data_IF_670605643544
#
_entry.id   IF_670605643544
#
_cell.length_a   1.000
_cell.length_b   1.000
_cell.length_c   1.000
_cell.angle_alpha   90.00
_cell.angle_beta   90.00
_cell.angle_gamma   90.00
#
_symmetry.space_group_name_H-M   'P 1'
#
loop_
_entity.id
_entity.type
_entity.pdbx_description
1 polymer ?
#
# COMPACT_ATOMS: atom_id res chain seq x y z
N UNK A 1 27.28 -8.46 1.09
CA UNK A 1 25.51 -8.62 1.37
C UNK A 1 25.08 -9.35 1.20
N UNK A 2 24.90 -10.58 0.30
CA UNK A 2 24.24 -11.96 0.54
C UNK A 2 24.57 -12.73 1.73
N UNK A 3 25.46 -12.57 2.36
CA UNK A 3 26.43 -13.19 3.68
C UNK A 3 25.27 -12.33 4.95
N UNK A 4 25.53 -11.52 4.54
CA UNK A 4 24.79 -10.44 5.80
C UNK A 4 23.06 -10.56 5.77
N UNK A 5 22.11 -11.32 4.98
CA UNK A 5 21.31 -11.29 4.82
C UNK A 5 20.60 -10.64 3.98
N UNK A 6 21.15 -9.46 3.00
CA UNK A 6 20.56 -8.64 2.43
C UNK A 6 20.31 -8.51 1.24
N UNK A 7 18.99 -8.81 1.06
CA UNK A 7 18.22 -8.72 -0.41
C UNK A 7 18.62 -7.25 -1.30
N UNK A 8 19.08 -7.61 -2.32
CA UNK A 8 19.40 -6.76 -3.29
C UNK A 8 18.64 -6.70 -4.59
N UNK A 9 17.62 -5.60 -4.74
CA UNK A 9 16.97 -5.34 -5.68
C UNK A 9 17.66 -4.36 -6.53
N UNK A 10 17.06 -4.94 -7.88
CA UNK A 10 17.27 -3.68 -9.29
C UNK A 10 16.11 -3.24 -9.82
N UNK A 11 16.16 -2.28 -9.84
CA UNK A 11 14.88 -1.28 -10.18
C UNK A 11 15.14 -0.89 -11.64
N UNK A 12 14.19 -0.64 -12.24
CA UNK A 12 13.72 0.54 -13.41
C UNK A 12 14.03 1.72 -12.80
N UNK A 13 14.37 3.12 -14.01
CA UNK A 13 14.58 4.35 -14.18
C UNK A 13 13.18 4.73 -12.63
N UNK A 14 12.18 4.64 -13.01
CA UNK A 14 11.01 4.49 -12.05
C UNK A 14 10.38 3.85 -10.80
N UNK A 15 12.17 3.57 -9.94
CA UNK A 15 12.22 2.56 -9.26
C UNK A 15 11.01 1.42 -9.09
N UNK A 16 10.37 1.26 -9.91
CA UNK A 16 9.46 -0.19 -10.09
C UNK A 16 10.78 -1.49 -10.30
N UNK A 17 10.60 -2.50 -9.54
CA UNK A 17 11.46 -3.61 -9.41
C UNK A 17 11.42 -4.57 -10.61
N UNK A 18 12.24 -4.41 -10.91
CA UNK A 18 12.48 -5.02 -12.65
C UNK A 18 12.13 -6.62 -12.91
N UNK A 19 11.55 -7.49 -11.59
CA UNK A 19 11.09 -8.52 -11.41
C UNK A 19 9.48 -8.24 -11.75
N UNK A 20 9.23 -7.17 -11.69
CA UNK A 20 7.22 -7.23 -11.95
C UNK A 20 7.78 -6.67 -13.13
N UNK A 21 8.32 -6.74 -14.11
CA UNK A 21 8.55 -6.36 -15.97
C UNK A 21 8.72 -7.46 -16.49
N UNK A 22 7.82 -8.57 -16.71
CA UNK A 22 7.84 -9.72 -17.48
C UNK A 22 7.82 -9.85 -18.74
N UNK A 23 8.40 -9.23 -19.34
CA UNK A 23 8.86 -9.02 -20.69
C UNK A 23 10.67 -9.07 -21.26
N UNK A 24 11.28 -8.92 -20.00
CA UNK A 24 13.05 -8.85 -20.14
C UNK A 24 13.17 -10.01 -19.17
N UNK A 25 12.87 -11.31 -18.77
CA UNK A 25 13.59 -12.08 -17.74
C UNK A 25 15.00 -12.59 -18.04
N UNK A 26 15.49 -12.37 -19.54
CA UNK A 26 17.05 -12.48 -19.64
C UNK A 26 18.05 -11.37 -18.87
N UNK A 27 17.26 -10.14 -18.54
CA UNK A 27 18.30 -8.79 -18.44
C UNK A 27 17.86 -8.89 -17.04
N UNK A 28 17.74 -9.65 -15.97
CA UNK A 28 17.18 -9.91 -14.77
C UNK A 28 18.36 -10.23 -14.08
N UNK A 29 19.29 -10.00 -13.25
CA UNK A 29 20.02 -10.82 -12.65
C UNK A 29 19.92 -10.87 -11.05
N UNK A 30 19.34 -11.77 -10.75
CA UNK A 30 18.71 -11.91 -8.96
C UNK A 30 20.15 -12.48 -8.56
N UNK A 31 20.31 -11.89 -7.22
CA UNK A 31 20.91 -11.83 -6.33
C UNK A 31 20.30 -12.62 -4.90
N UNK A 32 19.77 -13.34 -5.10
CA UNK A 32 18.47 -14.00 -3.73
C UNK A 32 20.08 -13.78 -2.21
N UNK A 33 19.51 -13.63 -1.13
CA UNK A 33 19.57 -13.67 0.05
C UNK A 33 20.51 -14.97 -0.06
N UNK A 34 21.81 -15.13 0.97
CA UNK A 34 22.36 -16.41 0.90
C UNK A 34 21.02 -17.68 1.67
N UNK A 35 20.12 -17.77 2.12
CA UNK A 35 18.78 -18.22 2.16
C UNK A 35 18.22 -18.12 1.55
N UNK A 36 17.59 -18.45 0.40
CA UNK A 36 15.64 -19.01 -0.32
C UNK A 36 14.72 -19.51 0.99
N UNK A 37 15.12 -19.82 2.09
CA UNK A 37 14.57 -20.31 3.02
C UNK A 37 13.46 -19.26 3.56
N UNK A 38 12.50 -18.93 2.84
CA UNK A 38 11.00 -17.88 3.19
C UNK A 38 9.92 -18.94 4.22
N UNK A 39 9.48 -17.71 5.23
CA UNK A 39 8.08 -18.98 5.83
C UNK A 39 7.11 -19.11 4.91
N UNK A 40 7.24 -20.41 5.60
CA UNK A 40 5.87 -20.96 4.35
C UNK A 40 4.46 -21.18 4.74
N UNK A 41 4.25 -20.67 6.12
CA UNK A 41 3.45 -20.51 6.81
C UNK A 41 2.48 -19.04 5.91
N UNK A 42 2.87 -18.36 6.24
CA UNK A 42 1.86 -17.25 5.75
C UNK A 42 1.77 -17.73 4.63
N UNK A 43 2.10 -17.79 3.17
CA UNK A 43 1.79 -18.51 2.04
C UNK A 43 0.50 -19.62 2.40
N UNK A 44 0.37 -20.47 3.16
CA UNK A 44 -0.46 -21.33 3.63
C UNK A 44 -1.60 -21.00 4.26
N UNK A 45 -1.28 -20.07 5.06
CA UNK A 45 -2.47 -19.51 5.62
C UNK A 45 -3.69 -18.68 4.66
N UNK A 46 -3.06 -17.79 3.83
CA UNK A 46 -3.07 -16.76 2.71
C UNK A 46 -3.95 -17.44 1.56
N UNK A 47 -3.46 -18.63 1.26
CA UNK A 47 -3.93 -19.50 0.19
C UNK A 47 -5.38 -19.99 0.57
N UNK A 48 -5.21 -20.83 1.94
CA UNK A 48 -6.54 -21.28 2.15
C UNK A 48 -7.64 -20.08 2.34
N UNK A 49 -7.58 -19.17 2.75
CA UNK A 49 -8.97 -18.11 2.83
C UNK A 49 -9.19 -17.28 1.67
N UNK A 50 -8.14 -17.41 0.93
CA UNK A 50 -7.88 -16.36 -0.69
C UNK A 50 -9.00 -16.87 -1.86
N UNK A 51 -9.33 -18.11 -1.57
CA UNK A 51 -10.28 -18.93 -2.68
C UNK A 51 -11.85 -18.55 -1.71
N UNK A 52 -11.80 -18.36 -1.01
CA UNK A 52 -13.04 -17.83 -0.55
C UNK A 52 -13.27 -16.24 -0.59
N UNK A 53 -14.45 -16.32 -1.58
CA UNK A 53 -14.96 -14.64 -1.38
C UNK A 53 -15.44 -13.91 -0.20
N UNK A 54 -16.02 -14.19 0.62
CA UNK A 54 -16.42 -13.57 1.71
C UNK A 54 -15.47 -13.49 3.02
N UNK A 55 -13.79 -14.21 3.15
CA UNK A 55 -12.73 -14.24 3.84
C UNK A 55 -12.20 -13.09 3.11
N UNK A 56 -11.82 -13.26 1.76
CA UNK A 56 -11.01 -12.04 0.61
C UNK A 56 -11.35 -11.13 1.19
N UNK A 57 -13.37 -10.61 0.80
CA UNK A 57 -13.63 -9.85 0.88
C UNK A 57 -13.46 -9.43 2.58
N UNK A 58 -12.94 -9.99 3.50
CA UNK A 58 -13.02 -9.25 4.77
C UNK A 58 -11.58 -9.14 5.16
N UNK A 59 -10.59 -9.98 4.77
CA UNK A 59 -9.14 -8.88 4.36
C UNK A 59 -9.07 -8.13 4.07
N UNK A 60 -9.70 -7.71 2.41
CA UNK A 60 -9.61 -6.25 2.01
C UNK A 60 -9.78 -5.59 3.10
N UNK A 61 -11.54 -5.67 3.89
CA UNK A 61 -11.31 -4.71 4.68
C UNK A 61 -10.80 -4.04 5.60
N UNK A 62 -10.07 -5.53 6.15
CA UNK A 62 -8.87 -5.25 7.08
C UNK A 62 -8.00 -4.54 6.87
N UNK A 63 -7.40 -4.65 5.48
CA UNK A 63 -6.11 -3.40 4.79
C UNK A 63 -6.87 -2.87 4.72
N UNK A 64 -8.15 -1.59 4.09
CA UNK A 64 -8.40 -0.79 4.22
C UNK A 64 -8.66 -0.24 5.90
N UNK A 65 -8.70 -0.37 7.16
CA UNK A 65 -9.06 -0.20 8.22
C UNK A 65 -7.49 0.18 8.96
N UNK A 66 -6.78 -0.90 8.67
CA UNK A 66 -5.23 -0.73 8.79
C UNK A 66 -4.30 0.61 8.58
N UNK A 67 -4.55 1.44 6.72
CA UNK A 67 -4.82 2.02 6.17
C UNK A 67 -5.26 3.40 6.46
N UNK A 68 -6.26 3.51 7.30
CA UNK A 68 -7.31 4.33 7.93
C UNK A 68 -6.50 4.46 8.95
N UNK A 69 -5.78 4.13 9.84
CA UNK A 69 -5.55 3.61 11.19
C UNK A 69 -3.56 4.34 11.06
N UNK A 70 -3.20 3.81 9.92
CA UNK A 70 -1.56 4.61 9.52
C UNK A 70 -1.89 6.18 8.90
N UNK A 71 -2.74 6.42 8.29
CA UNK A 71 -3.24 7.33 7.32
C UNK A 71 -3.43 8.38 8.63
N UNK A 72 -4.08 8.40 9.55
CA UNK A 72 -5.15 9.08 10.64
C UNK A 72 -3.40 9.83 11.52
N UNK A 73 -2.53 8.42 12.23
CA UNK A 73 -1.61 8.61 12.95
C UNK A 73 -0.42 9.72 12.42
N UNK A 74 -0.18 9.34 10.78
CA UNK A 74 0.75 10.46 9.92
C UNK A 74 0.59 11.41 10.08
N UNK A 75 -1.08 12.10 9.78
CA UNK A 75 -1.30 13.48 8.88
C UNK A 75 -1.14 14.16 10.05
N UNK A 76 -1.80 13.38 11.33
CA UNK A 76 -2.39 14.32 13.23
C UNK A 76 -0.85 14.45 13.85
N UNK A 77 -0.48 12.84 13.94
CA UNK A 77 0.50 13.13 15.39
C UNK A 77 2.21 13.46 14.35
N UNK A 78 2.33 13.57 13.78
CA UNK A 78 3.67 13.49 12.81
C UNK A 78 3.65 15.32 12.66
N UNK A 79 4.91 15.45 13.57
CA UNK A 79 5.63 16.95 14.32
C UNK A 79 6.34 17.41 13.06
N UNK A 80 7.10 16.59 12.66
CA UNK A 80 8.35 17.05 11.11
C UNK A 80 7.13 17.12 10.20
N UNK A 81 6.07 16.31 10.10
CA UNK A 81 5.13 16.82 8.40
C UNK A 81 4.78 18.06 8.35
N UNK A 82 4.56 18.53 10.04
CA UNK A 82 3.96 20.04 10.62
C UNK A 82 4.90 20.88 10.08
N UNK A 83 5.97 20.53 10.48
CA UNK A 83 7.09 21.47 10.72
C UNK A 83 7.70 21.40 9.13
N UNK A 84 7.29 20.48 7.92
CA UNK A 84 7.33 20.63 6.40
C UNK A 84 6.03 21.84 5.73
N UNK A 85 5.25 21.84 6.35
CA UNK A 85 4.26 23.19 6.11
C UNK A 85 2.99 22.16 5.80
N UNK A 86 2.71 20.46 6.31
CA UNK A 86 1.48 20.15 6.00
C UNK A 86 0.60 20.24 7.28
N UNK A 87 -0.07 21.31 7.38
CA UNK A 87 -1.15 21.09 8.41
C UNK A 87 -2.47 20.80 8.38
N UNK A 88 -2.54 19.67 8.30
CA UNK A 88 -3.74 18.66 8.33
C UNK A 88 -4.61 19.02 9.33
N UNK A 89 -6.08 19.41 8.74
CA UNK A 89 -7.33 19.24 9.92
C UNK A 89 -7.55 18.08 10.35
N UNK A 90 -7.27 18.08 11.60
CA UNK A 90 -7.72 16.50 12.51
C UNK A 90 -8.97 16.40 12.27
N UNK A 91 -9.68 17.51 12.53
CA UNK A 91 -11.19 17.01 12.71
C UNK A 91 -12.20 16.78 11.18
N UNK A 92 -11.69 17.41 10.02
CA UNK A 92 -12.14 16.98 8.71
C UNK A 92 -11.48 15.72 8.49
N UNK A 93 -10.25 15.29 8.96
CA UNK A 93 -9.51 14.09 8.55
C UNK A 93 -10.54 12.93 9.45
N UNK A 94 -10.71 13.25 10.34
CA UNK A 94 -11.38 12.21 11.35
C UNK A 94 -12.45 11.92 10.90
N UNK A 95 -13.42 13.02 10.39
CA UNK A 95 -15.04 12.76 9.77
C UNK A 95 -14.89 12.12 8.81
N UNK A 96 -13.86 12.31 7.60
CA UNK A 96 -13.82 11.68 6.11
C UNK A 96 -13.29 10.15 6.49
N UNK A 97 -12.12 10.00 7.54
CA UNK A 97 -11.72 8.65 7.69
C UNK A 97 -12.89 7.79 8.58
N UNK A 98 -13.52 8.36 8.92
CA UNK A 98 -14.84 7.65 10.04
C UNK A 98 -16.06 7.18 9.22
N UNK A 99 -16.22 8.45 8.01
CA UNK A 99 -17.63 8.16 7.42
C UNK A 99 -16.70 7.12 6.51
N UNK A 100 -15.72 7.11 6.25
CA UNK A 100 -15.04 5.90 5.37
C UNK A 100 -15.01 4.57 5.50
N UNK A 101 -14.54 4.43 6.81
CA UNK A 101 -14.41 3.22 7.53
C UNK A 101 -15.99 2.75 7.76
N UNK A 102 -16.97 3.37 8.06
CA UNK A 102 -18.44 2.90 8.31
C UNK A 102 -18.76 2.51 6.99
N UNK A 103 -18.32 3.22 5.70
CA UNK A 103 -19.18 2.94 4.25
C UNK A 103 -18.17 1.43 3.93
N UNK A 104 -16.69 1.54 3.98
CA UNK A 104 -16.24 0.27 3.33
C UNK A 104 -16.83 -0.92 4.56
N UNK A 105 -17.08 -0.65 6.09
CA UNK A 105 -17.57 -1.90 6.61
C UNK A 105 -18.64 -2.73 5.91
N UNK A 106 -19.12 -1.85 5.61
CA UNK A 106 -20.86 -1.84 4.80
C UNK A 106 -20.72 -2.43 3.17
N UNK A 107 -19.39 -2.08 2.92
CA UNK A 107 -19.36 -2.39 1.17
C UNK A 107 -19.99 -4.11 0.91
N UNK A 108 -20.29 -4.32 0.14
CA UNK A 108 -21.16 -5.91 -0.03
C UNK A 108 -20.39 -7.08 -0.66
N UNK A 109 -19.52 -6.43 -1.27
CA UNK A 109 -18.64 -6.78 -2.22
C UNK A 109 -17.05 -6.09 -2.54
N UNK A 110 -16.39 -6.24 -3.23
CA UNK A 110 -15.40 -5.66 -3.87
C UNK A 110 -15.33 -4.70 -4.42
N UNK A 111 -16.33 -4.57 -5.37
CA UNK A 111 -16.50 -3.24 -6.20
C UNK A 111 -17.12 -2.31 -5.42
N UNK A 112 -18.15 -2.61 -4.59
CA UNK A 112 -18.24 -1.93 -3.63
C UNK A 112 -17.26 -1.19 -2.15
N UNK A 113 -16.21 -1.92 -2.24
CA UNK A 113 -15.27 -1.62 -0.90
C UNK A 113 -14.43 -0.32 -2.33
N UNK A 114 -14.17 -0.99 -3.10
CA UNK A 114 -13.42 -0.19 -4.29
C UNK A 114 -13.72 1.22 -4.66
N UNK A 115 -15.09 1.46 -4.23
CA UNK A 115 -15.60 2.90 -4.53
C UNK A 115 -15.41 3.54 -3.78
N UNK A 116 -15.70 2.74 -1.81
CA UNK A 116 -15.78 3.36 -1.07
C UNK A 116 -13.84 3.86 -1.13
N UNK A 117 -13.12 3.64 -1.30
CA UNK A 117 -11.88 3.82 -1.68
C UNK A 117 -11.44 5.00 -2.42
N UNK A 118 -12.06 4.65 -3.91
CA UNK A 118 -11.59 5.69 -4.54
C UNK A 118 -12.54 7.09 -3.83
N UNK A 119 -13.69 7.06 -3.35
CA UNK A 119 -14.01 8.57 -3.02
C UNK A 119 -13.46 8.82 -1.87
N UNK A 120 -12.59 8.05 -0.95
CA UNK A 120 -11.74 8.31 -0.02
C UNK A 120 -10.91 9.32 -0.36
N UNK A 121 -9.93 8.84 -1.50
CA UNK A 121 -8.96 9.21 -2.18
C UNK A 121 -9.19 10.89 -2.36
N UNK A 122 -10.18 11.00 -3.35
CA UNK A 122 -10.39 12.27 -4.07
C UNK A 122 -10.87 13.30 -2.74
N UNK A 123 -11.60 12.83 -1.78
CA UNK A 123 -11.22 13.47 -0.64
C UNK A 123 -10.18 13.74 0.39
N UNK A 124 -9.03 12.92 0.21
CA UNK A 124 -7.65 12.86 1.08
C UNK A 124 -6.96 14.02 0.17
N UNK A 125 -7.29 13.79 -0.82
CA UNK A 125 -6.41 14.90 -2.34
C UNK A 125 -7.12 16.37 -1.85
N UNK A 126 -8.59 16.52 -1.54
CA UNK A 126 -8.74 18.31 -1.26
C UNK A 126 -8.73 18.28 0.42
N UNK A 127 -8.27 17.20 0.92
CA UNK A 127 -7.08 17.94 2.43
C UNK A 127 -6.42 18.00 2.18
N UNK A 128 -5.19 16.96 1.70
CA UNK A 128 -4.04 17.70 1.24
C UNK A 128 -3.91 19.25 1.17
N UNK A 129 -4.71 19.62 -0.59
CA UNK A 129 -4.89 20.58 -0.87
C UNK A 129 -4.85 22.08 0.26
N UNK A 130 -5.69 21.95 0.87
CA UNK A 130 -5.97 22.48 2.02
C UNK A 130 -4.85 22.48 3.14
N UNK A 131 -4.07 21.19 3.26
CA UNK A 131 -2.95 21.07 4.51
C UNK A 131 -1.88 21.54 4.11
N UNK A 132 -2.13 22.06 2.89
CA UNK A 132 -0.74 22.68 2.00
C UNK A 132 -0.89 24.05 1.70
N UNK A 133 -1.98 24.34 1.50
CA UNK A 133 -2.21 25.67 0.57
C UNK A 133 -2.07 25.44 -0.91
N UNK A 134 -2.40 24.44 -1.60
CA UNK A 134 -2.20 23.76 -2.53
C UNK A 134 -2.97 24.24 -3.23
N UNK A 135 -3.51 24.88 -4.67
CA UNK A 135 -4.54 25.60 -5.37
C UNK A 135 -5.78 23.96 -5.43
N UNK A 136 -6.37 24.30 -6.46
CA UNK A 136 -7.23 23.17 -7.59
C UNK A 136 -6.30 22.02 -7.90
N UNK A 137 -6.50 21.13 -7.42
CA UNK A 137 -6.23 19.73 -7.57
C UNK A 137 -6.87 18.72 -8.52
N UNK A 138 -6.51 18.17 -9.04
CA UNK A 138 -7.50 16.99 -10.18
C UNK A 138 -6.27 15.80 -10.41
N UNK A 139 -6.89 14.50 -9.81
CA UNK A 139 -5.75 13.52 -10.03
C UNK A 139 -5.37 13.40 -12.02
N UNK A 140 -4.64 13.39 -12.71
CA UNK A 140 -4.28 13.26 -14.16
C UNK A 140 -4.34 12.01 -14.03
N UNK A 141 -4.66 11.33 -15.45
CA UNK A 141 -4.35 10.09 -15.92
C UNK A 141 -3.14 9.83 -16.23
N UNK A 142 -2.73 8.69 -15.87
CA UNK A 142 -1.53 8.07 -16.04
C UNK A 142 -0.82 8.59 -17.70
N UNK A 143 0.18 9.12 -17.44
CA UNK A 143 0.62 9.95 -19.33
C UNK A 143 0.25 10.87 -19.71
N UNK A 144 -0.95 11.95 -18.73
CA UNK A 144 -0.84 12.94 -18.75
C UNK A 144 0.23 14.33 -18.60
N UNK A 145 0.45 15.15 -18.78
CA UNK A 145 1.03 16.25 -18.56
C UNK A 145 0.04 16.79 -17.34
N UNK A 146 0.11 16.19 -15.99
CA UNK A 146 -0.47 16.79 -14.60
C UNK A 146 0.81 17.67 -14.47
N UNK A 147 -0.34 18.59 -12.98
CA UNK A 147 1.04 19.15 -12.25
C UNK A 147 1.84 18.63 -11.82
N UNK A 148 2.83 19.65 -10.92
CA UNK A 148 3.95 19.25 -10.33
C UNK A 148 3.77 18.17 -9.02
N UNK A 149 2.00 18.17 -8.36
CA UNK A 149 2.03 17.42 -7.51
C UNK A 149 1.25 16.25 -8.53
N UNK A 150 0.85 15.52 -9.87
CA UNK A 150 0.47 14.63 -10.16
C UNK A 150 1.86 14.10 -10.85
N UNK A 151 3.04 14.75 -10.83
CA UNK A 151 4.02 14.11 -11.27
C UNK A 151 4.58 13.15 -9.65
N UNK A 152 4.71 14.04 -8.93
CA UNK A 152 5.45 13.70 -7.38
C UNK A 152 4.58 12.05 -7.11
N UNK A 153 3.44 12.37 -6.80
CA UNK A 153 2.38 11.29 -6.61
C UNK A 153 2.54 10.06 -7.45
N UNK A 154 2.83 10.30 -9.06
CA UNK A 154 3.06 9.10 -9.75
C UNK A 154 4.69 8.75 -9.58
N UNK A 155 5.49 9.20 -9.38
CA UNK A 155 7.04 9.11 -8.94
C UNK A 155 6.73 8.36 -6.93
N UNK A 156 6.47 9.01 -6.37
CA UNK A 156 6.37 8.31 -5.28
C UNK A 156 5.65 6.93 -5.07
N UNK A 157 4.69 6.69 -5.75
CA UNK A 157 3.68 5.50 -5.81
C UNK A 157 4.28 4.49 -5.99
N UNK A 158 5.16 4.68 -7.22
CA UNK A 158 6.86 3.81 -7.89
C UNK A 158 7.36 3.00 -6.06
N UNK A 159 7.96 4.17 -5.56
CA UNK A 159 8.61 4.10 -3.70
C UNK A 159 7.61 3.22 -3.17
N UNK A 160 6.78 2.92 -3.19
CA UNK A 160 5.35 2.33 -2.04
C UNK A 160 5.26 1.13 -2.88
N UNK A 161 5.10 0.99 -4.10
CA UNK A 161 5.30 -0.30 -5.00
C UNK A 161 6.09 -0.94 -4.69
N UNK A 162 7.49 -0.54 -4.64
CA UNK A 162 8.75 -1.15 -4.31
C UNK A 162 8.68 -2.03 -2.98
N UNK A 163 8.13 -1.50 -2.22
CA UNK A 163 8.57 -1.45 -0.70
C UNK A 163 6.71 -2.88 -0.61
N UNK A 164 6.15 -2.22 -1.27
CA UNK A 164 5.17 -3.38 -1.24
C UNK A 164 5.65 -4.99 -2.14
N UNK A 165 6.26 -4.86 -2.90
CA UNK A 165 7.31 -5.60 -3.84
C UNK A 165 7.97 -6.88 -2.56
N UNK A 166 8.78 -5.90 -2.04
CA UNK A 166 9.96 -6.04 -1.00
C UNK A 166 8.73 -7.10 0.01
N UNK A 167 8.02 -6.32 0.50
CA UNK A 167 7.12 -7.11 2.06
C UNK A 167 6.45 -8.60 1.39
N UNK A 168 5.92 -8.70 0.33
CA UNK A 168 4.90 -9.92 -0.07
C UNK A 168 6.36 -10.50 -0.65
N UNK A 169 7.32 -10.50 -1.17
CA UNK A 169 8.56 -11.36 -1.14
C UNK A 169 8.96 -12.09 0.07
N UNK A 170 9.67 -10.89 0.60
CA UNK A 170 10.27 -11.59 2.14
C UNK A 170 8.79 -12.81 2.84
N UNK A 171 8.08 -12.59 2.88
CA UNK A 171 6.63 -13.66 3.14
C UNK A 171 6.60 -14.69 2.14
N UNK A 172 7.11 -15.00 1.24
CA UNK A 172 6.78 -15.87 0.51
C UNK A 172 5.44 -15.54 -0.80
N UNK A 173 4.77 -14.20 -0.73
CA UNK A 173 3.77 -14.53 -1.18
C UNK A 173 3.55 -14.10 -2.69
N UNK A 174 3.18 -14.77 -3.58
CA UNK A 174 2.99 -14.46 -4.73
C UNK A 174 2.41 -13.16 -5.36
N UNK A 175 2.70 -12.01 -5.61
CA UNK A 175 2.23 -11.09 -5.93
C UNK A 175 0.50 -11.12 -6.71
N UNK A 176 0.00 -11.82 -7.05
CA UNK A 176 -1.15 -12.15 -8.08
C UNK A 176 -2.29 -12.83 -6.77
N UNK A 177 -1.66 -12.66 -5.45
CA UNK A 177 -2.76 -12.87 -5.05
C UNK A 177 -3.50 -12.13 -3.96
N UNK A 178 -4.05 -11.05 -4.95
CA UNK A 178 -4.51 -9.72 -4.53
C UNK A 178 -5.80 -9.65 -3.10
N UNK A 179 -6.02 -9.45 -2.60
CA UNK A 179 -7.55 -9.20 -1.72
C UNK A 179 -8.28 -8.34 -1.83
N UNK A 180 -8.10 -6.57 -2.76
CA UNK A 180 -8.85 -6.05 -3.27
C UNK A 180 -8.68 -5.83 -4.30
N UNK A 181 -7.76 -5.90 -5.08
CA UNK A 181 -7.08 -4.97 -6.62
C UNK A 181 -7.48 -6.07 -7.90
N UNK A 182 -8.55 -7.39 -7.57
CA UNK A 182 -9.32 -7.91 -8.36
C UNK A 182 -8.27 -9.35 -8.63
N UNK A 183 -8.83 -10.56 -8.63
CA UNK A 183 -8.02 -12.07 -9.30
C UNK A 183 -7.23 -11.56 -10.07
N UNK A 184 -7.34 -11.45 -11.25
CA UNK A 184 -6.72 -11.14 -12.72
C UNK A 184 -5.70 -10.55 -12.83
N UNK A 185 -5.69 -9.13 -11.92
CA UNK A 185 -4.47 -7.90 -11.93
C UNK A 185 -2.92 -8.48 -11.59
N UNK A 186 -2.18 -8.28 -12.52
CA UNK A 186 -0.68 -8.62 -12.55
C UNK A 186 -0.47 -7.62 -11.02
N UNK A 187 0.20 -8.44 -10.34
CA UNK A 187 1.13 -7.94 -8.98
C UNK A 187 -0.38 -7.10 -8.12
N UNK A 188 -1.33 -7.70 -8.29
CA UNK A 188 -2.28 -7.11 -7.36
C UNK A 188 -2.30 -6.58 -6.28
N UNK A 189 -1.55 -7.69 -5.50
CA UNK A 189 -1.40 -7.71 -3.84
C UNK A 189 -0.35 -6.79 -3.74
N UNK A 190 0.92 -6.65 -4.51
CA UNK A 190 1.61 -5.49 -4.45
C UNK A 190 0.65 -4.00 -4.54
N UNK A 191 -0.33 -4.19 -5.08
CA UNK A 191 -1.03 -2.66 -5.03
C UNK A 191 -1.85 -2.59 -3.49
N UNK A 192 -2.04 -3.55 -3.44
CA UNK A 192 -3.03 -3.42 -2.03
C UNK A 192 -1.99 -3.21 -0.57
N UNK A 193 -0.68 -3.86 -0.63
CA UNK A 193 0.13 -3.63 0.36
C UNK A 193 0.72 -2.26 0.47
N UNK A 194 0.90 -1.78 -0.80
CA UNK A 194 1.12 -0.36 -1.09
C UNK A 194 0.11 0.67 -0.69
N UNK A 195 -1.02 0.39 -1.07
CA UNK A 195 -1.63 1.14 -0.40
C UNK A 195 -2.17 1.54 1.05
N UNK A 196 -1.67 0.60 1.68
CA UNK A 196 -1.25 0.92 3.63
C UNK A 196 -0.95 1.95 4.11
N UNK A 197 0.35 2.46 2.88
CA UNK A 197 0.88 3.79 3.51
C UNK A 197 1.01 4.91 1.98
N UNK A 198 0.88 5.02 0.90
CA UNK A 198 0.19 5.84 0.60
C UNK A 198 0.14 7.24 0.57
N UNK A 199 -1.06 7.06 1.03
CA UNK A 199 -2.26 8.19 1.12
C UNK A 199 -0.98 8.60 2.60
N UNK A 200 -0.81 7.98 3.54
CA UNK A 200 -0.35 8.22 4.69
C UNK A 200 1.14 9.38 5.05
N UNK A 201 1.70 8.42 3.45
CA UNK A 201 3.36 9.12 3.73
C UNK A 201 3.83 9.40 2.73
N UNK A 202 3.41 8.95 1.19
CA UNK A 202 3.31 9.61 -0.21
C UNK A 202 2.68 10.56 -0.82
N UNK A 203 1.73 10.91 -0.38
CA UNK A 203 0.40 11.85 -0.56
C UNK A 203 1.06 12.91 0.06
N UNK A 204 1.31 13.15 1.11
CA UNK A 204 1.66 14.50 2.10
C UNK A 204 3.08 15.30 1.27
N UNK A 205 4.03 14.34 0.80
CA UNK A 205 5.57 14.66 0.50
C UNK A 205 5.34 15.18 -0.74
N UNK A 206 4.21 14.66 -1.48
CA UNK A 206 4.47 14.78 -3.06
C UNK A 206 3.26 16.29 -3.35
N UNK A 207 2.25 16.78 -2.05
CA UNK A 207 1.77 18.28 -1.98
C UNK A 207 3.08 19.29 -1.72
N UNK A 208 3.28 19.05 -0.29
CA UNK A 208 4.97 19.46 0.30
C UNK A 208 5.96 19.97 -0.72
N UNK A 209 6.77 18.98 -1.34
CA UNK A 209 7.33 18.89 -2.14
C UNK A 209 6.95 20.03 -4.13
N UNK A 210 5.91 19.72 -4.06
CA UNK A 210 5.66 20.89 -5.29
C UNK A 210 5.33 22.48 -4.69
N UNK A 211 4.78 22.74 -3.50
CA UNK A 211 5.05 23.94 -2.68
C UNK A 211 6.00 24.34 -2.84
N UNK A 212 7.29 23.54 -2.28
CA UNK A 212 8.15 23.58 -2.36
C UNK A 212 9.79 24.11 -3.76
N UNK A 213 8.56 23.96 -3.99
CA UNK A 213 9.17 23.72 -5.65
C UNK A 213 10.61 23.00 -5.91
N UNK A 214 10.17 21.73 -5.00
CA UNK A 214 11.34 20.41 -4.69
C UNK A 214 12.16 20.33 -6.22
N UNK A 215 13.15 19.70 -6.85
CA UNK A 215 13.50 18.69 -7.80
C UNK A 215 12.76 17.34 -7.57
N UNK A 216 12.92 16.42 -8.35
CA UNK A 216 12.52 14.92 -8.61
C UNK A 216 13.31 14.01 -7.34
N UNK A 217 14.65 14.85 -7.34
CA UNK A 217 15.52 14.00 -6.69
C UNK A 217 15.10 14.33 -4.82
N UNK A 218 15.04 15.81 -4.69
CA UNK A 218 14.46 16.04 -3.23
C UNK A 218 13.05 15.56 -2.68
N UNK A 219 12.25 15.55 -3.71
CA UNK A 219 11.36 14.63 -3.33
C UNK A 219 11.35 13.49 -2.91
N UNK A 220 12.23 12.31 -3.99
CA UNK A 220 12.36 11.06 -3.32
C UNK A 220 12.96 10.59 -2.45
N UNK A 221 13.90 11.61 -2.13
CA UNK A 221 15.16 11.93 -0.47
C UNK A 221 14.01 11.89 0.28
N UNK A 222 12.90 12.96 0.57
CA UNK A 222 11.53 13.42 1.57
C UNK A 222 11.01 12.06 1.66
N UNK A 223 10.65 11.56 0.50
CA UNK A 223 9.95 9.98 0.64
C UNK A 223 10.36 8.72 0.87
N UNK A 224 11.85 8.88 0.95
CA UNK A 224 12.73 7.82 1.20
C UNK A 224 12.25 8.20 3.06
N UNK A 225 13.19 9.40 3.49
CA UNK A 225 13.09 9.65 4.58
C UNK A 225 11.46 9.31 5.37
N UNK A 226 10.37 9.71 4.83
CA UNK A 226 8.90 9.39 5.56
C UNK A 226 8.87 8.12 5.94
N UNK A 227 9.07 7.17 4.33
CA UNK A 227 8.92 5.80 4.08
C UNK A 227 9.91 5.26 5.61
N UNK A 228 11.24 5.54 5.58
CA UNK A 228 12.53 5.00 7.03
C UNK A 228 11.59 5.26 7.95
N UNK A 229 11.32 7.05 8.49
CA UNK A 229 11.03 6.93 9.95
C UNK A 229 9.81 6.27 10.42
N UNK A 230 8.67 5.96 9.51
CA UNK A 230 7.66 5.83 9.34
C UNK A 230 7.32 4.08 9.82
N UNK A 231 8.73 3.45 9.81
CA UNK A 231 8.56 2.05 9.57
C UNK A 231 7.91 0.84 8.63
N UNK A 232 7.88 1.99 7.34
CA UNK A 232 6.61 1.63 6.87
C UNK A 232 6.41 0.21 6.10
N UNK A 233 8.12 -0.39 5.34
CA UNK A 233 8.05 -1.91 5.65
C UNK A 233 7.59 -2.46 6.51
N UNK A 234 8.15 -2.55 7.90
CA UNK A 234 7.81 -3.62 9.11
C UNK A 234 6.00 -3.66 9.14
N UNK A 235 5.67 -2.48 9.01
CA UNK A 235 4.11 -2.19 9.26
C UNK A 235 3.13 -2.56 7.99
N UNK A 236 4.12 -2.80 6.90
CA UNK A 236 3.35 -3.58 5.67
C UNK A 236 3.53 -5.01 5.93
N UNK A 237 4.75 -5.79 6.48
CA UNK A 237 4.51 -7.10 6.67
C UNK A 237 3.94 -7.24 7.94
N UNK A 238 3.90 -6.46 9.17
CA UNK A 238 3.20 -7.04 9.75
C UNK A 238 1.48 -7.08 9.50
N UNK A 239 0.95 -6.17 8.86
CA UNK A 239 -0.15 -6.03 8.60
C UNK A 239 -0.62 -7.52 7.65
N UNK A 240 0.17 -7.80 6.50
CA UNK A 240 0.08 -9.17 5.72
C UNK A 240 -0.02 -9.91 7.03
N UNK A 241 1.26 -10.55 7.42
CA UNK A 241 1.40 -11.17 9.11
C UNK A 241 -0.07 -11.62 9.66
N UNK A 242 -0.12 -10.25 10.17
CA UNK A 242 -1.76 -10.37 10.99
C UNK A 242 -2.90 -10.82 9.85
N UNK A 243 -2.86 -10.35 9.13
CA UNK A 243 -4.07 -10.97 7.92
C UNK A 243 -3.86 -12.26 7.51
N UNK A 244 -2.63 -12.85 7.45
CA UNK A 244 -2.77 -14.02 6.57
C UNK A 244 -2.87 -15.25 7.98
N UNK A 245 -2.34 -15.07 9.32
CA UNK A 245 -2.75 -15.99 10.05
C UNK A 245 -4.43 -15.34 10.58
N UNK A 246 -4.93 -14.57 10.73
CA UNK A 246 -6.60 -14.37 10.96
C UNK A 246 -7.54 -14.82 10.16
N UNK A 247 -7.30 -14.83 9.25
CA UNK A 247 -8.17 -15.24 7.94
C UNK A 247 -8.24 -16.64 8.00
N UNK A 248 -6.90 -17.59 8.17
CA UNK A 248 -6.22 -18.58 7.51
C UNK A 248 -6.79 -19.57 8.47
N UNK A 249 -6.97 -18.92 9.85
CA UNK A 249 -7.06 -19.53 10.97
C UNK A 249 -8.74 -19.57 11.12
N UNK A 250 -9.68 -18.61 10.77
CA UNK A 250 -11.09 -18.49 10.46
C UNK A 250 -11.28 -19.35 8.95
N UNK A 251 -10.18 -19.83 8.20
CA UNK A 251 -11.00 -20.76 6.91
C UNK A 251 -10.64 -22.16 7.60
N UNK A 252 -9.78 -22.74 8.63
CA UNK A 252 -9.29 -23.75 8.76
C UNK A 252 -10.80 -24.15 9.99
N UNK A 253 -11.15 -23.34 10.40
CA UNK A 253 -12.11 -23.30 11.00
C UNK A 253 -13.30 -23.76 10.49
N UNK A 254 -14.03 -23.53 9.37
CA UNK A 254 -15.24 -23.55 8.86
C UNK A 254 -15.37 -24.76 8.36
N UNK A 255 -13.66 -25.34 7.88
CA UNK A 255 -13.45 -26.61 7.17
C UNK A 255 -13.43 -27.52 8.42
N UNK A 256 -13.53 -27.17 9.40
CA UNK A 256 -13.52 -28.61 10.79
C UNK A 256 -15.09 -28.49 11.22
N UNK A 257 -16.00 -27.73 11.06
CA UNK A 257 -17.37 -27.94 11.30
C UNK A 257 -18.26 -29.60 10.96
N UNK A 258 -18.43 -30.13 11.47
CA UNK A 258 -18.84 -31.73 11.08
C UNK A 258 -20.42 -31.14 10.77
N UNK A 259 -20.70 -31.84 9.50
CA UNK A 259 -21.89 -31.49 9.23
C UNK A 259 -21.71 -31.22 7.61
N UNK A 260 -21.32 -31.01 6.99
CA UNK A 260 -21.30 -30.96 5.30
C UNK A 260 -20.62 -31.99 4.74
N UNK A 261 -21.89 -33.15 4.86
CA UNK A 261 -21.19 -34.12 4.10
C UNK A 261 -21.58 -34.01 2.72
N UNK A 262 -20.80 -34.06 1.20
CA UNK A 262 -21.10 -33.71 0.03
C UNK A 262 -22.32 -34.48 -0.77
#
# INVERSE_FOLDING_TARGET
>A
LAKAGVMLGFCGGGGTPLFAATEHVLDVAWIPPQSEYRPTEYLQHWVRFWFDDALRLAAAKAFQQARLLKLRQHWVGNRALKEQGFAADAAALEEATAAASAAMAQAPDHTGLMTQEARLTKELYRLACRATGYGDFTRAKRGDSGDTANQFLDHGNYLAYGLGATATWVLGLPHGLAVLHGKTRRGGLVFDVADLIKDALILPQAFVSAMKGHTEQQFRQACIEALTRSEALDFMIDTIKATAMAFGQMAAAQTHKPGAQP
#
